data_IF_332696316677
#
_entry.id   IF_332696316677
#
_cell.length_a   1.000
_cell.length_b   1.000
_cell.length_c   1.000
_cell.angle_alpha   90.00
_cell.angle_beta   90.00
_cell.angle_gamma   90.00
#
_symmetry.space_group_name_H-M   'P 1'
#
loop_
_entity.id
_entity.type
_entity.pdbx_description
1 polymer ?
#
# COMPACT_ATOMS: atom_id res chain seq x y z
N UNK A 1 -1.97 -28.18 10.48
CA UNK A 1 -2.29 -29.49 11.61
C UNK A 1 -3.29 -29.42 12.43
N UNK A 2 -4.06 -30.74 13.00
CA UNK A 2 -5.10 -30.65 13.69
C UNK A 2 -4.54 -30.08 15.03
N UNK A 3 -5.41 -29.34 15.52
CA UNK A 3 -5.21 -29.02 16.98
C UNK A 3 -6.42 -29.16 17.98
N UNK A 4 -7.22 -29.87 17.26
CA UNK A 4 -8.37 -30.50 18.00
C UNK A 4 -8.27 -31.30 19.41
N UNK A 5 -8.64 -30.76 20.63
CA UNK A 5 -8.48 -31.39 21.69
C UNK A 5 -7.23 -31.41 22.48
N UNK A 6 -6.46 -30.27 22.07
CA UNK A 6 -5.45 -29.55 22.91
C UNK A 6 -5.57 -28.74 23.50
N UNK A 7 -5.19 -28.39 24.91
CA UNK A 7 -4.92 -27.74 25.88
C UNK A 7 -4.49 -26.63 25.42
N UNK A 8 -4.94 -25.52 25.62
CA UNK A 8 -4.81 -23.82 25.57
C UNK A 8 -5.18 -23.35 27.04
N UNK A 9 -3.86 -22.39 27.28
CA UNK A 9 -4.31 -21.57 28.01
C UNK A 9 -3.98 -20.11 27.58
N UNK A 10 -5.83 -19.51 27.63
CA UNK A 10 -5.80 -17.76 27.55
C UNK A 10 -5.44 -16.75 28.54
N UNK A 11 -4.74 -15.77 28.10
CA UNK A 11 -4.22 -15.38 29.16
C UNK A 11 -5.31 -14.16 29.95
N UNK A 12 -6.96 -14.22 29.70
CA UNK A 12 -7.85 -13.45 30.15
C UNK A 12 -8.46 -14.39 30.44
N UNK A 13 -9.18 -15.70 29.62
CA UNK A 13 -10.19 -16.82 30.26
C UNK A 13 -9.54 -17.92 30.78
N UNK A 14 -8.51 -18.21 30.78
CA UNK A 14 -7.73 -19.16 31.48
C UNK A 14 -7.74 -20.45 30.40
N UNK A 15 -7.56 -21.94 31.65
CA UNK A 15 -7.29 -22.93 30.98
C UNK A 15 -8.92 -22.79 29.48
N UNK A 16 -8.47 -23.72 28.44
CA UNK A 16 -10.04 -24.04 27.34
C UNK A 16 -9.04 -25.34 26.72
N UNK A 17 -9.72 -25.09 26.18
CA UNK A 17 -9.45 -27.24 24.76
C UNK A 17 -10.13 -26.63 23.37
N UNK A 18 -9.52 -26.98 22.48
CA UNK A 18 -9.76 -26.52 21.43
C UNK A 18 -10.81 -28.15 21.17
N UNK A 19 -11.55 -27.77 20.54
CA UNK A 19 -13.55 -28.56 20.00
C UNK A 19 -13.64 -28.33 18.31
N UNK A 20 -13.08 -27.11 17.88
CA UNK A 20 -12.98 -27.46 16.61
C UNK A 20 -11.96 -26.38 15.87
N UNK A 21 -11.58 -26.52 14.68
CA UNK A 21 -11.08 -25.79 13.56
C UNK A 21 -11.54 -25.96 12.12
N UNK A 22 -12.13 -24.88 11.75
CA UNK A 22 -12.24 -24.59 10.72
C UNK A 22 -11.23 -23.65 9.69
N UNK A 23 -10.98 -23.94 8.63
CA UNK A 23 -10.09 -23.15 8.00
C UNK A 23 -9.00 -22.41 8.65
N UNK A 24 -9.23 -20.67 9.19
CA UNK A 24 -7.69 -19.66 10.16
C UNK A 24 -8.48 -19.79 11.38
N UNK A 25 -9.59 -20.38 11.64
CA UNK A 25 -10.41 -20.46 13.04
C UNK A 25 -10.18 -21.61 13.80
N UNK A 26 -9.65 -21.26 15.10
CA UNK A 26 -9.66 -22.73 15.96
C UNK A 26 -11.58 -21.76 16.92
N UNK A 27 -12.24 -23.01 17.43
CA UNK A 27 -13.22 -23.31 18.23
C UNK A 27 -12.45 -23.51 19.77
N UNK A 28 -12.13 -22.40 20.99
CA UNK A 28 -11.94 -23.34 21.81
C UNK A 28 -13.27 -23.07 22.92
N UNK A 29 -13.32 -24.48 23.71
CA UNK A 29 -14.31 -24.20 25.01
C UNK A 29 -13.63 -24.18 26.46
N UNK A 30 -13.72 -22.98 26.73
CA UNK A 30 -13.10 -22.82 27.90
C UNK A 30 -13.97 -22.97 29.17
N UNK A 31 -13.67 -22.45 30.64
CA UNK A 31 -14.69 -22.90 31.33
C UNK A 31 -15.81 -22.91 31.40
N UNK A 32 -16.62 -23.06 32.23
CA UNK A 32 -18.18 -22.82 31.98
C UNK A 32 -18.52 -21.28 32.21
N UNK A 33 -17.92 -20.49 33.01
CA UNK A 33 -18.04 -19.00 32.44
C UNK A 33 -17.87 -17.66 31.51
N UNK A 34 -16.82 -18.31 30.68
CA UNK A 34 -17.06 -17.62 29.67
C UNK A 34 -16.73 -18.68 28.09
N UNK A 35 -17.23 -19.69 27.98
CA UNK A 35 -18.25 -19.92 27.10
C UNK A 35 -17.21 -20.40 26.44
N UNK A 36 -17.26 -20.71 25.02
CA UNK A 36 -16.85 -21.15 23.49
C UNK A 36 -16.33 -19.93 23.30
N UNK A 37 -15.04 -20.17 22.20
CA UNK A 37 -14.76 -18.24 21.85
C UNK A 37 -14.27 -19.21 20.26
N UNK A 38 -14.13 -18.30 19.61
CA UNK A 38 -13.43 -18.50 18.14
C UNK A 38 -12.33 -17.88 18.04
N UNK A 39 -11.22 -17.62 17.43
CA UNK A 39 -10.01 -17.53 16.94
C UNK A 39 -9.17 -17.68 16.21
N UNK A 40 -8.46 -16.79 15.55
CA UNK A 40 -7.84 -16.65 14.19
C UNK A 40 -6.05 -17.77 13.97
N UNK A 41 -5.87 -18.22 13.44
CA UNK A 41 -5.09 -19.19 13.98
C UNK A 41 -4.34 -19.08 12.37
N UNK A 42 -2.67 -18.72 12.72
CA UNK A 42 -2.00 -19.26 13.77
C UNK A 42 -1.83 -17.89 15.02
N UNK A 43 -2.70 -16.76 14.41
CA UNK A 43 -2.63 -15.21 14.91
C UNK A 43 -2.63 -15.42 16.76
N UNK A 44 -3.68 -16.39 16.80
CA UNK A 44 -4.07 -15.95 18.10
C UNK A 44 -3.08 -16.16 19.44
N UNK A 45 -2.35 -17.34 18.33
CA UNK A 45 -1.22 -18.08 19.35
C UNK A 45 0.39 -17.20 19.75
N UNK A 46 0.08 -15.87 19.02
CA UNK A 46 1.55 -15.16 19.21
C UNK A 46 1.17 -14.02 20.11
N UNK A 47 -0.36 -13.60 20.64
CA UNK A 47 -0.39 -12.52 22.10
C UNK A 47 -1.64 -13.49 22.72
N UNK A 48 -2.17 -13.86 22.52
CA UNK A 48 -3.61 -14.37 23.72
C UNK A 48 -3.27 -16.13 23.85
N UNK A 49 -3.22 -16.48 23.13
CA UNK A 49 -3.08 -18.16 23.67
C UNK A 49 -2.21 -19.08 23.53
N UNK A 50 -1.70 -19.72 24.53
CA UNK A 50 -0.27 -20.25 25.20
C UNK A 50 -0.78 -22.21 25.32
N UNK A 51 -0.22 -23.04 24.23
CA UNK A 51 -0.74 -24.27 24.38
C UNK A 51 0.59 -24.96 25.32
N UNK A 52 -0.26 -25.75 26.49
CA UNK A 52 0.08 -26.51 27.42
C UNK A 52 1.41 -27.61 26.96
N UNK A 53 1.18 -27.98 25.58
CA UNK A 53 1.61 -29.47 24.75
C UNK A 53 2.92 -28.53 24.39
N UNK A 54 4.39 -29.20 24.85
CA UNK A 54 5.60 -28.83 24.52
C UNK A 54 5.51 -29.07 22.87
N UNK A 55 4.73 -30.36 22.15
CA UNK A 55 5.29 -31.05 20.90
C UNK A 55 4.68 -30.43 20.05
N UNK A 56 3.18 -29.65 20.33
CA UNK A 56 2.05 -28.87 19.52
C UNK A 56 3.21 -27.47 19.75
N UNK A 57 3.35 -26.86 20.82
CA UNK A 57 3.63 -25.87 20.71
C UNK A 57 4.95 -25.22 19.26
N UNK A 58 5.95 -26.31 19.75
CA UNK A 58 6.73 -26.40 18.48
C UNK A 58 6.43 -26.18 17.13
N UNK A 59 5.23 -26.90 17.03
CA UNK A 59 4.80 -26.96 15.45
C UNK A 59 4.34 -25.82 14.99
N UNK A 60 3.57 -25.00 16.49
CA UNK A 60 3.10 -23.73 16.07
C UNK A 60 3.92 -22.69 16.22
N UNK A 61 4.69 -22.74 16.39
CA UNK A 61 5.84 -21.77 16.28
C UNK A 61 6.61 -21.79 14.97
N UNK A 62 6.44 -22.57 13.87
CA UNK A 62 7.05 -23.39 13.02
C UNK A 62 6.00 -22.65 11.93
N UNK A 63 4.77 -22.92 12.06
CA UNK A 63 3.33 -22.37 11.37
C UNK A 63 3.41 -20.81 11.74
N UNK A 64 3.83 -20.14 12.70
CA UNK A 64 3.86 -18.43 13.12
C UNK A 64 5.24 -18.28 12.05
N UNK A 65 6.23 -18.93 12.54
CA UNK A 65 7.72 -18.04 11.38
C UNK A 65 7.48 -18.54 10.15
N UNK A 66 6.63 -19.31 9.28
CA UNK A 66 6.65 -19.49 7.97
C UNK A 66 5.78 -18.71 7.84
N UNK A 67 4.58 -17.90 8.79
CA UNK A 67 3.65 -17.04 8.11
C UNK A 67 4.16 -15.86 8.52
N UNK A 68 5.42 -15.38 9.25
CA UNK A 68 6.17 -13.92 9.52
C UNK A 68 6.97 -14.00 7.80
N UNK A 69 7.67 -14.96 8.04
CA UNK A 69 7.92 -14.90 6.51
C UNK A 69 7.70 -14.50 5.20
N UNK A 70 6.63 -15.03 5.07
CA UNK A 70 5.01 -14.71 3.89
C UNK A 70 5.03 -13.37 3.96
N UNK A 71 4.77 -12.74 5.18
CA UNK A 71 4.13 -11.43 5.34
C UNK A 71 5.93 -10.44 4.72
N UNK A 72 6.73 -10.78 5.71
CA UNK A 72 8.00 -10.17 5.29
C UNK A 72 8.38 -9.70 3.75
N UNK A 73 8.09 -11.22 2.80
CA UNK A 73 8.33 -11.21 1.65
C UNK A 73 7.99 -9.99 0.83
N UNK A 74 6.74 -10.58 1.13
CA UNK A 74 5.32 -10.02 0.31
C UNK A 74 5.65 -8.10 0.54
N UNK A 75 5.68 -8.25 1.70
CA UNK A 75 5.89 -6.54 1.82
C UNK A 75 7.12 -5.87 1.29
N UNK A 76 8.44 -6.81 1.21
CA UNK A 76 9.72 -6.56 0.85
C UNK A 76 9.25 -6.35 -1.04
N UNK A 77 8.36 -7.13 -1.49
CA UNK A 77 8.04 -7.47 -2.99
C UNK A 77 6.98 -6.02 -2.96
N UNK A 78 6.28 -5.75 -2.05
CA UNK A 78 5.37 -4.37 -2.43
C UNK A 78 5.82 -3.08 -2.24
N UNK A 79 7.30 -3.09 -1.21
CA UNK A 79 8.57 -2.04 -1.42
C UNK A 79 9.49 -1.96 -2.42
N UNK A 80 9.59 -2.93 -3.31
CA UNK A 80 10.30 -2.78 -4.93
C UNK A 80 9.94 -2.13 -5.58
N UNK A 81 8.11 -3.16 -5.21
CA UNK A 81 7.39 -2.44 -6.25
C UNK A 81 6.72 -0.87 -6.27
N UNK A 82 6.59 -0.66 -5.48
CA UNK A 82 6.29 0.67 -4.93
C UNK A 82 7.66 1.92 -5.16
N UNK A 83 8.80 1.55 -5.11
CA UNK A 83 10.60 2.26 -5.23
C UNK A 83 10.45 2.14 -6.83
N UNK A 84 9.93 1.34 -7.77
CA UNK A 84 10.37 1.16 -9.24
C UNK A 84 9.45 2.34 -9.91
N UNK A 85 7.58 2.13 -9.52
CA UNK A 85 6.58 3.04 -10.08
C UNK A 85 6.88 4.57 -9.57
N UNK A 86 7.64 4.86 -8.38
CA UNK A 86 7.98 6.41 -8.36
C UNK A 86 9.35 6.58 -9.13
N UNK A 87 10.05 5.35 -9.34
CA UNK A 87 11.51 5.88 -10.08
C UNK A 87 10.78 6.60 -11.92
N UNK A 88 9.99 5.27 -12.43
CA UNK A 88 9.38 5.66 -13.28
C UNK A 88 8.88 6.70 -13.43
N UNK A 89 8.06 7.01 -12.17
CA UNK A 89 7.08 8.41 -12.69
C UNK A 89 7.85 9.59 -12.79
N UNK A 90 9.07 9.60 -12.11
CA UNK A 90 10.19 10.75 -11.60
C UNK A 90 10.93 11.02 -13.14
N UNK A 91 11.08 9.35 -13.69
CA UNK A 91 11.66 9.99 -15.02
C UNK A 91 10.85 10.95 -16.03
N UNK A 92 9.72 10.00 -15.90
CA UNK A 92 8.83 10.97 -16.92
C UNK A 92 8.49 11.99 -16.56
N UNK A 93 8.49 12.59 -15.87
CA UNK A 93 8.27 14.33 -14.95
C UNK A 93 9.84 15.08 -16.07
N UNK A 94 10.79 14.52 -15.21
CA UNK A 94 11.92 15.00 -15.64
C UNK A 94 12.07 14.67 -17.43
N UNK A 95 11.77 13.79 -18.37
CA UNK A 95 11.87 13.81 -19.63
C UNK A 95 11.18 15.16 -20.33
N UNK A 96 9.40 15.08 -19.40
CA UNK A 96 8.22 15.88 -19.92
C UNK A 96 8.72 17.68 -19.52
N UNK A 97 9.53 17.82 -18.42
CA UNK A 97 10.34 18.95 -18.19
C UNK A 97 11.40 19.40 -19.35
N UNK A 98 12.06 18.12 -19.72
CA UNK A 98 13.40 18.41 -20.70
C UNK A 98 12.96 18.56 -22.23
N UNK A 99 11.80 18.46 -22.69
CA UNK A 99 11.24 18.59 -23.68
C UNK A 99 10.85 19.83 -23.91
N UNK A 100 10.12 20.57 -22.85
CA UNK A 100 9.07 21.97 -23.01
C UNK A 100 10.73 22.74 -22.87
N UNK A 101 11.74 22.79 -22.39
CA UNK A 101 12.86 23.99 -22.50
C UNK A 101 13.55 23.78 -23.48
N UNK A 102 13.47 22.71 -24.45
CA UNK A 102 14.26 22.65 -26.30
C UNK A 102 13.45 23.41 -27.00
N UNK A 103 11.81 23.35 -26.95
CA UNK A 103 10.99 24.10 -27.81
C UNK A 103 11.38 25.71 -27.90
N UNK A 104 12.06 25.79 -26.78
CA UNK A 104 12.45 27.80 -26.88
C UNK A 104 13.13 28.68 -27.41
N UNK A 105 14.46 27.79 -28.12
CA UNK A 105 15.11 28.27 -28.72
C UNK A 105 15.53 28.58 -30.35
N UNK A 106 14.04 28.29 -30.85
CA UNK A 106 14.34 28.08 -32.66
C UNK A 106 13.58 28.67 -33.55
N UNK A 107 13.06 29.68 -32.57
CA UNK A 107 12.25 31.09 -32.83
C UNK A 107 12.25 32.52 -33.20
N UNK A 108 13.97 32.55 -32.98
CA UNK A 108 14.28 34.06 -33.38
C UNK A 108 15.59 34.03 -34.26
N UNK A 109 15.78 33.83 -35.20
CA UNK A 109 16.72 34.02 -36.41
C UNK A 109 16.01 34.77 -38.10
N UNK A 110 15.72 35.75 -38.31
CA UNK A 110 15.54 36.06 -39.39
C UNK A 110 14.48 37.56 -39.13
N UNK A 111 14.87 38.85 -39.38
CA UNK A 111 15.48 39.02 -40.67
C UNK A 111 15.37 40.85 -40.42
N UNK A 112 16.53 41.67 -40.78
CA UNK A 112 16.99 42.93 -40.91
C UNK A 112 16.33 44.17 -41.26
N UNK A 113 16.36 45.40 -40.71
CA UNK A 113 16.91 46.88 -41.35
C UNK A 113 15.10 47.23 -41.34
N UNK A 114 14.55 48.76 -40.91
CA UNK A 114 14.78 50.04 -41.15
C UNK A 114 14.55 51.03 -40.11
N UNK A 115 15.31 51.73 -39.54
CA UNK A 115 15.33 52.81 -38.96
C UNK A 115 13.45 53.78 -38.76
N UNK A 116 12.95 54.14 -37.12
CA UNK A 116 13.33 55.58 -36.99
C UNK A 116 12.40 55.74 -35.80
N UNK A 117 12.89 57.26 -35.37
CA UNK A 117 13.11 57.84 -34.04
C UNK A 117 11.36 58.12 -33.92
N UNK A 118 11.61 58.10 -32.29
CA UNK A 118 10.43 58.73 -31.78
C UNK A 118 8.78 58.74 -31.60
N UNK A 119 8.94 58.04 -29.71
CA UNK A 119 7.87 58.36 -28.48
C UNK A 119 6.03 58.17 -28.82
N UNK A 120 6.13 58.40 -26.67
CA UNK A 120 4.87 57.82 -26.66
C UNK A 120 3.96 56.97 -26.69
N UNK A 121 4.05 56.18 -25.89
CA UNK A 121 3.43 56.20 -24.55
C UNK A 121 1.83 55.59 -24.97
N UNK A 122 1.53 55.10 -23.31
CA UNK A 122 0.64 54.78 -22.86
C UNK A 122 -1.14 53.95 -23.66
N UNK A 123 -1.95 53.05 -23.30
CA UNK A 123 -2.04 52.50 -22.24
C UNK A 123 -3.07 51.97 -22.59
N UNK A 124 -3.83 50.63 -21.86
CA UNK A 124 -4.86 49.75 -21.63
C UNK A 124 -5.15 48.73 -22.90
N UNK A 125 -5.12 47.51 -22.45
CA UNK A 125 -6.40 46.83 -22.02
C UNK A 125 -7.17 46.99 -22.64
N UNK A 126 -8.19 45.34 -23.07
CA UNK A 126 -8.15 44.17 -22.61
C UNK A 126 -9.11 43.70 -23.22
N UNK A 127 -9.57 42.42 -22.92
CA UNK A 127 -10.90 41.15 -23.48
C UNK A 127 -10.75 40.93 -25.21
N UNK A 128 -10.75 39.55 -25.19
CA UNK A 128 -11.80 38.44 -24.65
C UNK A 128 -12.54 38.33 -25.90
N UNK A 129 -13.30 37.48 -26.22
CA UNK A 129 -13.90 35.83 -25.77
C UNK A 129 -14.02 35.33 -27.50
N UNK A 130 -13.75 34.32 -27.96
CA UNK A 130 -15.16 32.67 -27.34
C UNK A 130 -16.11 32.83 -28.58
N UNK A 131 -16.44 32.09 -29.37
CA UNK A 131 -17.07 30.86 -29.54
C UNK A 131 -16.89 29.76 -30.45
N UNK A 132 -16.73 28.43 -30.75
CA UNK A 132 -17.57 27.69 -30.78
C UNK A 132 -16.84 25.96 -31.17
N UNK A 133 -16.84 25.33 -30.41
CA UNK A 133 -17.83 24.16 -29.98
C UNK A 133 -18.14 23.56 -31.08
N UNK A 134 -18.31 22.24 -30.76
CA UNK A 134 -18.92 20.98 -31.54
C UNK A 134 -17.99 19.59 -32.30
N UNK A 135 -17.35 18.50 -31.68
CA UNK A 135 -18.05 17.43 -31.21
C UNK A 135 -17.26 16.34 -30.44
N UNK A 136 -17.87 16.63 -29.65
CA UNK A 136 -18.04 15.20 -28.76
C UNK A 136 -19.17 14.11 -28.82
N UNK A 137 -18.88 12.84 -29.46
CA UNK A 137 -19.55 11.67 -29.24
C UNK A 137 -20.17 10.98 -28.02
#
# INVERSE_FOLDING_TARGET
MNLINEKVNHNKFGEGQIIDQVNNHILIQFSEAEGQKTFLYPDAFDHHLKLLNKAAKDSIKKDLDARLKEIEEDNERKRLIKLEIEKKEQLLIQERAAKASTKKTTAKKTTTKKTTTKKKAAAKAKKVEEVDELKEK
#
